data_IF_802537873097
#
_entry.id   IF_802537873097
#
_cell.length_a   1.000
_cell.length_b   1.000
_cell.length_c   1.000
_cell.angle_alpha   90.00
_cell.angle_beta   90.00
_cell.angle_gamma   90.00
#
_symmetry.space_group_name_H-M   'P 1'
#
loop_
_entity.id
_entity.type
_entity.pdbx_description
1 polymer ?
#
# COMPACT_ATOMS: atom_id res chain seq x y z
N UNK A 1 -28.48 35.49 41.06
CA UNK A 1 -28.21 35.50 40.24
C UNK A 1 -26.93 34.94 39.73
N UNK A 2 -26.84 33.57 39.75
CA UNK A 2 -25.63 32.58 39.84
C UNK A 2 -26.02 31.65 38.79
N UNK A 3 -27.47 31.42 38.95
CA UNK A 3 -27.47 29.99 37.97
C UNK A 3 -27.97 30.43 36.54
N UNK A 4 -28.27 31.50 35.90
CA UNK A 4 -28.57 32.23 35.41
C UNK A 4 -27.21 32.33 34.03
N UNK A 5 -26.19 32.58 34.66
CA UNK A 5 -24.43 32.71 33.79
C UNK A 5 -24.10 31.59 33.41
N UNK A 6 -24.14 30.35 34.18
CA UNK A 6 -23.66 29.02 33.88
C UNK A 6 -24.60 28.30 32.48
N UNK A 7 -25.87 28.57 32.14
CA UNK A 7 -26.71 28.23 31.43
C UNK A 7 -26.58 28.79 29.92
N UNK A 8 -26.09 30.46 30.15
CA UNK A 8 -25.95 30.81 29.30
C UNK A 8 -24.40 30.51 28.28
N UNK A 9 -23.58 30.70 28.77
CA UNK A 9 -22.08 30.20 28.34
C UNK A 9 -22.30 28.93 28.30
N UNK A 10 -22.90 27.91 28.61
CA UNK A 10 -23.37 26.48 27.81
C UNK A 10 -23.65 26.54 26.66
N UNK A 11 -24.52 27.19 26.19
CA UNK A 11 -25.49 27.35 25.20
C UNK A 11 -24.32 28.56 24.09
N UNK A 12 -23.96 29.15 24.18
CA UNK A 12 -22.75 29.36 23.73
C UNK A 12 -21.82 28.83 23.11
N UNK A 13 -21.31 27.93 23.76
CA UNK A 13 -20.07 27.01 23.30
C UNK A 13 -20.52 26.09 22.12
N UNK A 14 -21.76 25.86 22.35
CA UNK A 14 -22.28 24.67 21.47
C UNK A 14 -22.86 25.09 20.46
N UNK A 15 -23.01 26.59 19.92
CA UNK A 15 -23.42 27.46 18.67
C UNK A 15 -22.08 27.63 17.92
N UNK A 16 -20.99 27.34 18.70
CA UNK A 16 -19.93 27.80 17.63
C UNK A 16 -19.30 29.08 17.45
N UNK A 17 -20.29 30.11 18.41
CA UNK A 17 -19.99 31.74 18.29
C UNK A 17 -19.12 31.89 19.46
N UNK A 18 -17.96 32.17 19.03
CA UNK A 18 -16.40 32.31 19.88
C UNK A 18 -16.55 33.73 20.18
N UNK A 19 -17.34 34.53 19.18
CA UNK A 19 -17.06 35.86 19.23
C UNK A 19 -17.80 36.85 20.67
N UNK A 20 -18.83 35.95 20.94
CA UNK A 20 -19.60 36.41 22.40
C UNK A 20 -18.76 35.92 23.67
N UNK A 21 -17.58 35.14 23.43
CA UNK A 21 -17.32 34.65 24.44
C UNK A 21 -16.25 35.56 25.06
N UNK A 22 -15.47 35.78 23.71
CA UNK A 22 -14.14 36.87 24.46
C UNK A 22 -14.76 38.47 24.65
N UNK A 23 -16.05 38.46 24.07
CA UNK A 23 -16.65 40.22 24.78
C UNK A 23 -17.04 39.93 26.20
N UNK A 24 -17.21 38.07 26.99
CA UNK A 24 -17.84 38.28 28.61
C UNK A 24 -16.15 38.76 29.31
N UNK A 25 -15.27 38.36 28.48
CA UNK A 25 -13.88 38.53 29.29
C UNK A 25 -13.13 39.85 29.78
N UNK A 26 -13.95 40.91 29.17
CA UNK A 26 -13.29 42.31 29.01
C UNK A 26 -14.06 43.28 30.00
N UNK A 27 -15.37 42.55 30.80
CA UNK A 27 -16.13 43.32 31.48
C UNK A 27 -15.51 43.93 32.91
N UNK A 28 -14.34 43.45 33.64
CA UNK A 28 -13.81 44.00 34.82
C UNK A 28 -12.38 44.67 35.09
N UNK A 29 -12.84 45.92 34.05
CA UNK A 29 -11.79 47.11 34.49
C UNK A 29 -12.53 48.26 33.87
N UNK A 30 -13.02 49.30 34.56
CA UNK A 30 -12.92 50.99 34.25
C UNK A 30 -14.31 51.36 33.43
N UNK A 31 -15.32 51.49 34.30
CA UNK A 31 -16.19 52.23 33.47
C UNK A 31 -16.06 53.36 32.53
N UNK A 32 -15.92 53.24 31.66
CA UNK A 32 -16.01 54.42 30.55
C UNK A 32 -16.81 53.49 29.10
N UNK A 33 -17.82 53.89 28.86
CA UNK A 33 -18.42 53.08 27.62
C UNK A 33 -17.70 53.99 25.96
N UNK A 34 -16.76 53.75 25.44
CA UNK A 34 -16.61 53.83 24.14
C UNK A 34 -17.49 52.98 23.43
N UNK A 35 -18.53 53.17 22.70
CA UNK A 35 -19.34 51.97 21.61
C UNK A 35 -17.79 52.10 20.56
N UNK A 36 -17.48 51.06 20.92
CA UNK A 36 -16.59 50.84 19.29
C UNK A 36 -17.33 49.61 18.07
N UNK A 37 -17.91 50.73 17.24
CA UNK A 37 -18.59 50.10 15.80
C UNK A 37 -17.82 49.50 15.69
N UNK A 38 -17.75 47.92 15.66
CA UNK A 38 -17.34 46.91 14.48
C UNK A 38 -17.42 47.03 13.34
N UNK A 39 -16.34 47.76 12.60
CA UNK A 39 -16.45 47.83 10.56
C UNK A 39 -16.31 46.37 10.59
N UNK A 40 -17.11 45.72 9.50
CA UNK A 40 -16.47 44.63 8.95
C UNK A 40 -15.17 44.69 8.03
N UNK A 41 -14.45 43.96 8.57
CA UNK A 41 -12.87 44.19 7.36
C UNK A 41 -13.53 43.16 6.01
N UNK A 42 -14.10 44.50 5.46
CA UNK A 42 -14.13 43.88 3.66
C UNK A 42 -12.82 43.61 3.16
N UNK A 43 -12.32 42.34 3.13
CA UNK A 43 -10.99 42.21 2.41
C UNK A 43 -10.95 40.99 3.21
N UNK A 44 -11.24 39.84 2.61
CA UNK A 44 -10.71 37.70 2.58
C UNK A 44 -9.27 38.30 2.10
N UNK A 45 -8.56 38.76 3.05
CA UNK A 45 -7.08 38.56 3.20
C UNK A 45 -6.81 37.06 3.78
N UNK A 46 -7.56 35.85 3.60
CA UNK A 46 -7.08 34.54 4.00
C UNK A 46 -6.68 33.97 3.16
N UNK A 47 -5.10 33.75 3.52
CA UNK A 47 -3.78 33.16 2.56
C UNK A 47 -4.73 31.89 2.35
N UNK A 48 -4.79 31.29 1.38
CA UNK A 48 -5.24 29.92 0.95
C UNK A 48 -4.35 28.33 1.77
N UNK A 49 -5.31 27.68 2.10
CA UNK A 49 -4.43 26.75 3.22
C UNK A 49 -3.95 25.77 1.72
N UNK A 50 -2.90 25.47 0.88
CA UNK A 50 -2.98 24.57 0.27
C UNK A 50 -2.04 23.24 0.67
N UNK A 51 -2.48 22.17 -0.32
CA UNK A 51 -1.48 21.10 0.21
C UNK A 51 0.40 21.00 -0.12
N UNK A 52 1.08 20.70 0.65
CA UNK A 52 2.03 20.48 0.66
C UNK A 52 2.67 20.15 -1.24
N UNK A 53 3.63 20.91 -1.50
CA UNK A 53 3.68 20.46 -2.95
C UNK A 53 4.85 19.08 -3.39
N UNK A 54 5.22 18.67 -2.03
CA UNK A 54 5.43 17.17 -1.96
C UNK A 54 4.65 16.14 -2.24
N UNK A 55 3.54 16.83 -2.56
CA UNK A 55 2.26 15.49 -2.49
C UNK A 55 1.71 15.83 -4.07
N UNK A 56 1.91 16.76 -4.83
CA UNK A 56 2.09 17.13 -5.88
C UNK A 56 2.11 15.81 -7.08
N UNK A 57 3.65 15.48 -6.89
CA UNK A 57 3.73 14.33 -7.79
C UNK A 57 3.58 12.72 -6.88
N UNK A 58 2.61 13.10 -5.88
CA UNK A 58 2.72 11.56 -5.12
C UNK A 58 0.83 10.94 -5.91
N UNK A 59 1.02 10.05 -7.14
CA UNK A 59 0.40 9.55 -7.84
C UNK A 59 -0.09 8.35 -7.00
N UNK A 60 -1.16 8.77 -6.08
CA UNK A 60 -2.07 7.36 -4.90
C UNK A 60 -3.32 7.69 -5.35
N UNK A 61 -3.90 6.85 -6.44
CA UNK A 61 -4.73 7.49 -7.00
C UNK A 61 -5.52 6.21 -7.37
N UNK A 62 -5.12 5.23 -6.30
CA UNK A 62 -6.54 4.34 -5.56
C UNK A 62 -7.39 4.41 -4.79
N UNK A 63 -7.45 6.08 -4.75
CA UNK A 63 -8.45 6.51 -4.20
C UNK A 63 -8.96 8.08 -5.25
N UNK A 64 -8.53 7.87 -5.99
CA UNK A 64 -9.14 8.87 -7.05
C UNK A 64 -10.27 9.25 -7.81
N UNK A 65 -10.67 10.21 -8.34
CA UNK A 65 -12.17 10.34 -9.23
C UNK A 65 -12.94 9.59 -9.46
N UNK A 66 -11.98 8.04 -9.49
CA UNK A 66 -13.20 7.28 -9.88
C UNK A 66 -13.54 6.38 -8.36
N UNK A 67 -12.92 6.49 -7.52
CA UNK A 67 -13.32 5.92 -5.96
C UNK A 67 -14.39 7.56 -5.48
N UNK A 68 -14.57 8.77 -6.27
CA UNK A 68 -14.79 9.86 -5.32
C UNK A 68 -16.83 9.43 -6.73
N UNK A 69 -16.22 8.98 -7.36
CA UNK A 69 -17.45 8.65 -8.35
C UNK A 69 -18.17 7.67 -7.94
N UNK A 70 -17.52 6.43 -7.56
CA UNK A 70 -18.03 5.31 -7.34
C UNK A 70 -19.05 5.80 -6.02
N UNK A 71 -18.64 6.12 -4.70
CA UNK A 71 -18.77 6.68 -3.72
C UNK A 71 -20.54 7.67 -3.97
N UNK A 72 -20.40 8.40 -5.09
CA UNK A 72 -21.81 8.90 -5.25
C UNK A 72 -22.70 8.12 -5.83
N UNK A 73 -22.42 7.07 -6.91
CA UNK A 73 -22.98 6.39 -6.80
C UNK A 73 -23.66 5.32 -5.93
N UNK A 74 -22.76 5.08 -5.11
CA UNK A 74 -23.48 3.94 -4.04
C UNK A 74 -24.45 5.22 -2.93
N UNK A 75 -24.46 6.66 -2.85
CA UNK A 75 -25.05 7.39 -2.30
C UNK A 75 -26.59 7.72 -3.22
N UNK A 76 -26.23 7.41 -4.38
CA UNK A 76 -27.45 7.40 -5.12
C UNK A 76 -28.24 5.94 -5.55
N UNK A 77 -27.96 5.73 -4.69
CA UNK A 77 -28.38 3.65 -4.39
C UNK A 77 -27.85 2.89 -5.24
N UNK A 78 -27.09 3.32 -5.74
CA UNK A 78 -26.40 1.74 -6.73
C UNK A 78 -25.75 0.77 -6.67
N UNK A 79 -25.73 -0.36 -6.83
CA UNK A 79 -25.09 -1.40 -5.98
C UNK A 79 -23.42 -1.72 -6.97
N UNK A 80 -22.60 -1.68 -6.53
CA UNK A 80 -21.60 -1.65 -7.47
C UNK A 80 -20.67 -3.07 -7.41
N UNK A 81 -19.94 -3.42 -8.18
CA UNK A 81 -18.78 -4.65 -8.10
C UNK A 81 -17.64 -3.71 -7.96
N UNK A 82 -16.91 -4.04 -6.98
CA UNK A 82 -15.34 -3.08 -6.54
C UNK A 82 -14.60 -4.33 -6.55
N UNK A 83 -13.56 -4.07 -7.55
CA UNK A 83 -12.30 -5.08 -7.79
C UNK A 83 -11.09 -4.41 -7.89
N UNK A 84 -11.24 -2.68 -7.02
CA UNK A 84 -10.24 -2.00 -6.96
C UNK A 84 -9.57 -2.35 -5.88
N UNK A 85 -9.20 -2.69 -4.47
CA UNK A 85 -8.34 -2.85 -3.36
C UNK A 85 -8.66 -4.70 -3.24
N UNK A 86 -7.47 -4.80 -2.51
CA UNK A 86 -7.12 -6.57 -2.16
C UNK A 86 -7.54 -6.21 -0.82
N UNK A 87 -8.81 -5.95 -0.70
CA UNK A 87 -9.45 -6.52 0.88
C UNK A 87 -9.59 -7.43 0.99
N UNK A 88 -9.37 -8.43 1.68
CA UNK A 88 -9.63 -9.87 1.33
C UNK A 88 -11.09 -10.33 2.30
N UNK A 89 -11.28 -9.65 3.62
CA UNK A 89 -12.34 -10.02 4.58
C UNK A 89 -13.72 -9.30 4.14
N UNK A 90 -13.98 -8.42 2.98
CA UNK A 90 -15.09 -8.36 2.45
C UNK A 90 -15.40 -8.90 1.14
N UNK A 91 -14.50 -10.03 0.85
CA UNK A 91 -14.68 -11.43 0.00
C UNK A 91 -15.33 -12.66 0.90
N UNK A 92 -15.19 -12.79 2.19
CA UNK A 92 -15.36 -13.54 2.99
C UNK A 92 -14.39 -14.10 3.36
N UNK A 93 -13.22 -13.76 2.91
CA UNK A 93 -11.99 -14.95 3.62
C UNK A 93 -11.45 -13.76 4.54
N UNK A 94 -11.91 -14.74 6.27
CA UNK A 94 -11.75 -14.72 7.24
C UNK A 94 -10.07 -14.76 8.16
N UNK A 95 -9.56 -14.10 8.55
CA UNK A 95 -8.22 -14.37 9.19
C UNK A 95 -8.58 -15.71 10.27
N UNK A 96 -7.49 -16.29 9.79
CA UNK A 96 -7.53 -17.84 10.98
C UNK A 96 -7.76 -17.38 12.38
N UNK A 97 -9.28 -18.60 13.42
CA UNK A 97 -9.30 -18.08 14.20
C UNK A 97 -8.50 -18.03 15.82
N UNK A 98 -7.54 -18.68 15.51
CA UNK A 98 -6.35 -18.66 16.33
C UNK A 98 -6.08 -17.43 16.49
N UNK A 99 -5.62 -16.52 15.71
CA UNK A 99 -4.69 -15.35 15.66
C UNK A 99 -6.32 -14.09 16.02
N UNK A 100 -7.42 -14.39 15.69
CA UNK A 100 -8.09 -13.41 16.41
C UNK A 100 -8.26 -13.88 18.10
N UNK A 101 -8.59 -15.06 18.32
CA UNK A 101 -8.16 -15.53 19.98
C UNK A 101 -7.15 -14.95 20.36
N UNK A 102 -6.08 -15.09 20.06
CA UNK A 102 -5.08 -14.81 20.50
C UNK A 102 -5.02 -13.17 20.40
N UNK A 103 -5.41 -12.12 19.86
CA UNK A 103 -5.41 -10.95 20.04
C UNK A 103 -6.11 -10.68 21.16
N UNK A 104 -7.70 -10.93 21.48
CA UNK A 104 -8.32 -11.00 22.81
C UNK A 104 -8.12 -11.30 24.04
N UNK A 105 -7.16 -12.64 23.96
CA UNK A 105 -6.27 -13.09 25.50
C UNK A 105 -5.77 -12.18 25.69
N UNK A 106 -5.22 -11.17 24.70
CA UNK A 106 -3.57 -10.43 25.41
C UNK A 106 -4.14 -9.16 25.31
N UNK A 107 -5.33 -8.79 25.22
CA UNK A 107 -6.21 -7.14 25.28
C UNK A 107 -5.63 -6.46 26.08
N UNK A 108 -6.07 -6.96 27.26
CA UNK A 108 -5.39 -6.89 28.65
C UNK A 108 -4.10 -6.04 28.84
N UNK A 109 -3.10 -7.13 28.37
CA UNK A 109 -1.54 -6.65 28.22
C UNK A 109 -1.40 -5.51 27.00
N UNK A 110 -2.42 -5.00 26.29
CA UNK A 110 -2.09 -4.30 25.32
C UNK A 110 -2.40 -2.61 25.27
N UNK A 111 -2.79 -2.59 26.85
CA UNK A 111 -3.33 -1.04 26.94
C UNK A 111 -2.11 -0.01 27.43
N UNK A 112 -1.03 -0.42 27.72
CA UNK A 112 0.37 0.26 27.71
C UNK A 112 1.31 0.37 26.44
N UNK A 113 1.71 1.68 26.12
CA UNK A 113 3.19 1.50 25.26
C UNK A 113 3.64 -0.01 25.65
N UNK A 114 4.06 -0.24 24.19
CA UNK A 114 5.47 -1.16 23.89
C UNK A 114 7.01 -0.66 23.77
N UNK A 115 7.86 -1.36 23.80
CA UNK A 115 9.29 -1.48 23.10
C UNK A 115 8.70 -0.40 21.56
N UNK A 116 9.68 0.44 21.26
CA UNK A 116 9.52 1.27 20.11
C UNK A 116 9.86 -0.05 19.16
N UNK A 117 10.51 -0.56 18.76
CA UNK A 117 10.48 -1.81 17.74
C UNK A 117 9.58 -2.79 17.69
N UNK A 118 9.23 -2.83 18.74
CA UNK A 118 8.47 -3.69 19.06
C UNK A 118 8.25 -4.80 20.70
N UNK A 119 6.81 -5.72 20.69
CA UNK A 119 7.22 -6.80 21.94
C UNK A 119 8.27 -7.55 21.62
N UNK A 120 9.10 -8.15 22.54
CA UNK A 120 9.73 -9.30 22.23
C UNK A 120 9.59 -10.22 21.52
N UNK A 121 8.27 -10.88 22.01
CA UNK A 121 7.55 -12.21 21.82
C UNK A 121 7.47 -12.57 19.95
N UNK A 122 6.72 -11.48 19.21
CA UNK A 122 6.82 -11.23 17.77
C UNK A 122 7.93 -10.80 17.29
N UNK A 123 9.08 -10.18 17.59
CA UNK A 123 9.69 -10.30 16.66
C UNK A 123 11.00 -11.15 17.06
N UNK A 124 10.39 -12.24 18.32
CA UNK A 124 11.53 -13.67 18.28
C UNK A 124 10.95 -14.56 17.12
N UNK A 125 8.96 -14.30 17.03
CA UNK A 125 8.35 -14.78 15.85
C UNK A 125 8.86 -14.87 14.86
N UNK A 126 9.23 -13.36 14.31
CA UNK A 126 9.89 -12.84 13.30
C UNK A 126 10.86 -13.10 12.49
N UNK A 127 12.10 -13.22 13.55
CA UNK A 127 13.49 -13.68 13.86
C UNK A 127 13.25 -15.31 13.18
N UNK A 128 12.75 -16.06 13.71
CA UNK A 128 12.71 -17.52 13.50
C UNK A 128 12.27 -17.77 12.08
N UNK A 129 10.60 -16.87 11.87
CA UNK A 129 10.46 -16.74 10.25
C UNK A 129 11.07 -16.47 9.34
N UNK A 130 12.65 -15.30 9.39
CA UNK A 130 13.62 -15.12 8.91
C UNK A 130 14.64 -16.40 8.86
N UNK A 131 14.89 -16.94 9.78
CA UNK A 131 15.41 -18.11 9.64
C UNK A 131 15.47 -19.16 8.89
N UNK A 132 14.14 -19.70 8.79
CA UNK A 132 13.41 -20.60 7.89
C UNK A 132 13.42 -20.20 6.37
N UNK A 133 13.45 -18.85 6.48
CA UNK A 133 13.39 -18.18 4.74
C UNK A 133 15.10 -18.35 4.28
N UNK A 134 16.01 -18.71 5.11
CA UNK A 134 17.43 -19.05 5.02
C UNK A 134 17.96 -17.59 5.00
N UNK A 135 17.53 -16.33 5.70
CA UNK A 135 18.29 -14.95 5.57
C UNK A 135 19.08 -15.02 7.01
N UNK A 136 20.46 -15.11 6.65
CA UNK A 136 21.42 -14.65 7.90
C UNK A 136 21.83 -13.49 8.73
N UNK A 137 22.26 -14.25 9.69
CA UNK A 137 23.40 -13.09 10.52
C UNK A 137 21.67 -12.12 11.53
N UNK A 138 20.46 -12.47 10.99
CA UNK A 138 19.19 -11.31 11.90
C UNK A 138 19.17 -12.17 13.50
N UNK A 139 19.71 -10.28 14.14
CA UNK A 139 19.13 -10.36 15.57
C UNK A 139 17.68 -10.19 15.57
N UNK A 140 17.27 -10.73 17.16
CA UNK A 140 15.90 -10.08 17.34
C UNK A 140 15.72 -8.16 17.47
N UNK A 141 17.45 -7.64 17.75
CA UNK A 141 17.27 -6.19 17.65
C UNK A 141 17.05 -5.65 16.04
N UNK A 142 17.58 -6.51 14.78
CA UNK A 142 17.50 -6.22 13.68
C UNK A 142 15.80 -5.80 13.39
N UNK A 143 15.01 -6.25 14.10
CA UNK A 143 13.55 -6.10 14.00
C UNK A 143 12.89 -5.11 14.22
N UNK A 144 11.64 -4.56 13.48
CA UNK A 144 10.91 -3.67 14.09
C UNK A 144 9.48 -3.80 13.52
N UNK A 145 8.59 -3.55 14.63
CA UNK A 145 7.10 -4.09 14.22
C UNK A 145 6.39 -2.38 13.92
N UNK A 146 5.25 -2.59 12.97
CA UNK A 146 4.96 -1.74 12.75
C UNK A 146 3.52 -1.24 12.40
N UNK A 147 2.73 -0.42 12.30
CA UNK A 147 1.37 -0.40 11.78
C UNK A 147 0.76 -0.90 10.46
N UNK A 148 1.66 -2.28 10.01
CA UNK A 148 1.68 -2.87 8.60
C UNK A 148 2.43 -2.32 7.90
N UNK A 149 3.14 -3.16 6.72
CA UNK A 149 4.19 -2.76 6.33
C UNK A 149 4.44 -1.26 5.75
N UNK A 150 2.89 -1.06 5.82
CA UNK A 150 2.98 0.96 4.62
C UNK A 150 3.57 2.10 5.95
N UNK A 151 3.73 1.71 7.09
CA UNK A 151 3.77 2.49 8.18
C UNK A 151 5.92 2.73 8.06
N UNK A 152 6.03 1.13 7.88
CA UNK A 152 8.03 0.77 8.26
C UNK A 152 8.57 0.94 6.67
N UNK A 153 7.73 0.98 5.63
CA UNK A 153 7.95 2.03 4.13
C UNK A 153 8.08 3.10 4.06
N UNK A 154 7.08 4.32 4.93
CA UNK A 154 7.68 5.44 5.02
C UNK A 154 8.43 5.46 5.98
N UNK A 155 8.63 4.83 7.04
CA UNK A 155 10.23 5.13 8.34
C UNK A 155 11.20 4.69 7.68
N UNK A 156 11.01 3.81 6.82
CA UNK A 156 12.58 3.70 6.09
C UNK A 156 13.16 5.02 5.08
N UNK A 157 12.07 5.08 4.34
CA UNK A 157 12.66 6.05 3.65
C UNK A 157 12.36 7.61 4.07
N UNK A 158 11.81 8.06 4.96
CA UNK A 158 12.44 9.03 6.01
C UNK A 158 13.66 8.84 6.86
N UNK A 159 14.22 7.70 6.99
CA UNK A 159 14.90 7.44 8.08
C UNK A 159 16.73 7.42 6.80
N UNK A 160 16.26 7.20 5.25
CA UNK A 160 17.10 7.47 4.15
C UNK A 160 17.48 8.45 3.82
N UNK A 161 16.23 9.22 3.11
CA UNK A 161 16.73 9.84 1.81
C UNK A 161 16.40 11.21 2.48
N UNK A 162 17.54 12.05 2.00
CA UNK A 162 17.68 14.03 1.93
C UNK A 162 17.29 14.00 0.20
N UNK A 163 17.18 15.51 0.11
CA UNK A 163 16.95 16.09 -0.69
C UNK A 163 17.87 16.02 -2.16
N UNK A 164 17.38 15.14 -3.38
CA UNK A 164 18.27 15.60 -4.31
C UNK A 164 18.78 13.29 -4.27
N UNK A 165 18.21 12.60 -3.43
CA UNK A 165 18.38 11.56 -3.64
C UNK A 165 17.61 10.41 -4.42
N UNK A 166 17.63 9.33 -4.54
CA UNK A 166 16.96 8.74 -5.94
C UNK A 166 17.18 7.60 -5.18
N UNK A 167 15.93 6.89 -5.86
CA UNK A 167 15.40 5.29 -5.56
C UNK A 167 15.00 4.83 -6.66
N UNK A 168 15.32 3.49 -7.07
CA UNK A 168 14.98 3.01 -8.05
C UNK A 168 13.67 1.88 -7.87
N UNK A 169 12.73 2.52 -8.69
CA UNK A 169 11.19 1.51 -8.10
C UNK A 169 10.40 0.68 -9.14
N UNK A 170 10.32 -0.33 -9.07
CA UNK A 170 9.80 -0.82 -10.35
C UNK A 170 8.71 -0.59 -11.56
N UNK A 171 8.55 -0.42 -12.41
CA UNK A 171 7.12 0.32 -12.92
C UNK A 171 6.20 -1.02 -13.75
N UNK A 172 5.81 -1.90 -13.31
CA UNK A 172 4.15 -1.04 -12.80
C UNK A 172 4.68 -1.08 -11.33
N UNK A 173 4.55 -0.61 -10.23
CA UNK A 173 4.66 -0.72 -8.90
C UNK A 173 3.37 -0.53 -7.69
N UNK A 174 3.28 -0.70 -6.61
CA UNK A 174 2.64 -0.36 -5.42
C UNK A 174 2.90 1.53 -5.46
N UNK A 175 2.32 2.05 -5.22
CA UNK A 175 2.23 3.23 -5.38
C UNK A 175 3.07 3.62 -4.04
N UNK A 176 2.43 3.04 -3.27
CA UNK A 176 3.08 3.61 -1.63
C UNK A 176 4.42 3.89 -2.04
N UNK A 177 5.24 2.99 -2.50
CA UNK A 177 6.60 3.14 -2.81
C UNK A 177 7.57 4.53 -3.32
N UNK A 178 7.05 4.65 -4.43
CA UNK A 178 6.57 6.20 -4.95
C UNK A 178 6.13 7.23 -4.14
N UNK A 179 5.37 7.18 -3.41
CA UNK A 179 5.07 8.54 -2.49
C UNK A 179 5.77 8.31 -1.19
N UNK A 180 6.37 7.39 -1.01
CA UNK A 180 7.11 7.21 0.54
C UNK A 180 8.67 8.27 0.14
N UNK A 181 9.19 8.08 -1.28
CA UNK A 181 10.62 8.42 -1.44
C UNK A 181 10.10 9.87 -2.04
N UNK A 182 8.90 10.40 -2.74
CA UNK A 182 8.61 11.70 -2.50
C UNK A 182 8.42 12.65 -1.71
N UNK A 183 8.23 11.66 -0.70
CA UNK A 183 7.49 12.61 0.39
C UNK A 183 8.19 12.56 1.93
N UNK A 184 9.51 11.70 1.33
CA UNK A 184 11.04 11.90 1.95
C UNK A 184 12.11 12.87 1.45
N UNK A 185 11.25 13.58 0.39
CA UNK A 185 12.39 14.16 -0.44
C UNK A 185 13.03 13.69 -1.44
N UNK A 186 12.79 12.30 -1.54
CA UNK A 186 13.62 11.54 -2.69
C UNK A 186 12.90 11.66 -4.14
N UNK A 187 13.85 11.40 -5.05
CA UNK A 187 13.14 11.29 -6.78
C UNK A 187 13.18 9.90 -6.54
N UNK A 188 11.95 9.44 -7.03
CA UNK A 188 11.74 8.09 -7.55
C UNK A 188 12.21 7.61 -8.67
N UNK A 189 13.02 6.85 -9.39
CA UNK A 189 13.22 6.74 -10.25
C UNK A 189 13.31 5.33 -10.94
N UNK A 190 11.91 4.80 -12.25
CA UNK A 190 11.23 4.18 -12.44
C UNK A 190 11.88 2.91 -13.29
N UNK A 191 12.31 1.94 -13.02
CA UNK A 191 12.49 0.92 -13.37
C UNK A 191 11.35 -0.38 -14.49
N UNK A 192 11.75 -0.56 -15.36
CA UNK A 192 10.74 -1.27 -16.33
C UNK A 192 10.65 -2.59 -16.03
N UNK A 193 9.47 -3.05 -15.58
CA UNK A 193 9.10 -4.55 -15.46
C UNK A 193 8.91 -4.79 -17.02
N UNK A 194 9.30 -5.70 -17.81
CA UNK A 194 8.50 -6.39 -19.11
C UNK A 194 7.56 -7.29 -19.12
N UNK A 195 6.53 -6.50 -19.59
CA UNK A 195 5.06 -7.45 -20.11
C UNK A 195 5.66 -8.92 -20.73
N UNK A 196 6.66 -8.44 -21.74
CA UNK A 196 6.99 -9.72 -22.59
C UNK A 196 8.13 -10.42 -22.35
N UNK A 197 8.77 -10.26 -20.72
CA UNK A 197 9.53 -10.53 -20.45
C UNK A 197 8.74 -11.46 -18.80
N UNK A 198 7.22 -11.79 -19.19
CA UNK A 198 6.60 -12.35 -17.82
C UNK A 198 6.24 -10.92 -16.56
N UNK A 199 6.91 -10.07 -16.93
CA UNK A 199 7.10 -8.91 -15.84
C UNK A 199 8.67 -8.84 -15.15
N UNK A 200 9.41 -9.40 -15.59
CA UNK A 200 10.72 -9.56 -14.99
C UNK A 200 10.98 -8.17 -15.10
N UNK A 201 11.98 -7.63 -14.03
CA UNK A 201 12.49 -6.50 -14.26
C UNK A 201 14.03 -6.16 -15.01
N UNK A 202 14.11 -5.15 -16.11
CA UNK A 202 14.76 -5.32 -16.94
C UNK A 202 16.15 -4.95 -16.42
N UNK A 203 17.45 -5.44 -16.26
CA UNK A 203 18.52 -5.12 -15.59
C UNK A 203 19.18 -4.30 -16.00
N UNK A 204 19.14 -4.16 -17.82
CA UNK A 204 19.67 -2.78 -18.23
C UNK A 204 19.16 -1.02 -18.32
N UNK A 205 17.69 -1.60 -17.94
CA UNK A 205 17.26 -0.59 -18.06
C UNK A 205 17.68 -0.01 -16.41
N UNK A 206 17.37 -0.84 -15.29
CA UNK A 206 18.00 -0.68 -14.25
C UNK A 206 19.22 -0.38 -14.17
N UNK A 207 20.40 -0.24 -14.56
CA UNK A 207 21.34 -0.09 -14.35
C UNK A 207 22.12 0.97 -15.36
N UNK A 208 21.15 1.61 -16.46
CA UNK A 208 21.12 2.89 -17.30
C UNK A 208 20.58 3.94 -16.46
N UNK A 209 20.22 3.31 -15.57
CA UNK A 209 19.32 4.68 -14.67
C UNK A 209 19.64 4.65 -12.80
N UNK A 210 20.87 4.10 -12.85
CA UNK A 210 22.21 4.17 -11.64
C UNK A 210 22.53 5.60 -11.73
N UNK A 211 22.41 6.48 -10.86
CA UNK A 211 22.92 7.53 -10.66
C UNK A 211 24.41 8.01 -9.38
N UNK A 212 25.10 9.07 -9.42
CA UNK A 212 25.70 9.23 -7.96
C UNK A 212 24.68 9.32 -6.67
N UNK A 213 23.60 10.16 -7.18
CA UNK A 213 22.41 10.15 -6.08
C UNK A 213 21.37 9.09 -5.43
N UNK A 214 21.72 7.75 -6.36
CA UNK A 214 21.30 6.65 -6.44
C UNK A 214 21.21 6.12 -4.92
N UNK A 215 20.33 5.89 -4.06
CA UNK A 215 20.61 5.22 -2.40
C UNK A 215 19.94 3.55 -2.49
N UNK A 216 19.05 3.25 -3.20
CA UNK A 216 18.46 2.36 -3.20
C UNK A 216 17.50 1.46 -4.24
N UNK A 217 17.30 0.09 -4.12
CA UNK A 217 16.76 -0.31 -4.94
C UNK A 217 15.11 -1.11 -4.51
N UNK A 218 14.26 -0.60 -4.65
CA UNK A 218 12.63 -1.39 -4.09
C UNK A 218 12.63 -2.61 -5.26
N UNK A 219 12.36 -3.55 -4.76
CA UNK A 219 12.10 -4.88 -5.25
C UNK A 219 10.65 -5.49 -4.46
N UNK A 220 9.70 -4.88 -5.46
CA UNK A 220 8.45 -6.04 -4.83
C UNK A 220 8.26 -7.32 -5.66
N UNK A 221 8.50 -8.32 -4.51
CA UNK A 221 8.69 -10.11 -5.08
C UNK A 221 7.40 -10.81 -3.78
N UNK A 222 6.71 -11.25 -4.15
CA UNK A 222 5.36 -10.93 -5.34
C UNK A 222 4.72 -9.55 -5.48
N UNK A 223 5.36 -9.56 -7.14
CA UNK A 223 4.63 -7.98 -7.44
C UNK A 223 3.22 -7.50 -7.24
N UNK A 224 2.24 -6.38 -7.10
CA UNK A 224 1.91 -5.92 -7.19
C UNK A 224 1.59 -4.71 -8.53
N UNK A 225 1.21 -4.78 -9.52
CA UNK A 225 -0.25 -4.91 -9.12
C UNK A 225 0.14 -6.71 -10.65
N UNK A 226 1.19 -7.26 -11.04
CA UNK A 226 1.31 -7.78 -11.66
C UNK A 226 0.66 -9.17 -11.13
N UNK A 227 1.09 -9.62 -10.29
CA UNK A 227 1.45 -11.31 -9.44
C UNK A 227 2.64 -11.72 -10.36
N UNK A 228 3.84 -11.43 -10.41
CA UNK A 228 5.00 -11.86 -11.25
C UNK A 228 5.64 -12.05 -9.80
N UNK A 229 6.02 -13.41 -9.96
CA UNK A 229 7.64 -13.66 -9.64
C UNK A 229 8.61 -14.03 -9.58
N UNK A 230 9.55 -13.17 -9.07
CA UNK A 230 10.89 -13.23 -10.03
C UNK A 230 12.16 -14.46 -9.49
N UNK A 231 12.04 -14.98 -10.51
CA UNK A 231 13.48 -16.16 -10.46
C UNK A 231 14.74 -15.77 -9.86
N UNK A 232 15.36 -16.94 -9.03
CA UNK A 232 16.71 -16.17 -8.63
C UNK A 232 18.18 -15.94 -9.33
N UNK A 233 17.74 -16.12 -10.62
CA UNK A 233 18.62 -15.38 -11.45
C UNK A 233 18.81 -14.27 -11.50
N UNK A 234 17.35 -13.40 -11.62
CA UNK A 234 16.95 -11.78 -11.52
C UNK A 234 17.33 -11.06 -10.42
N UNK A 235 16.76 -12.04 -9.34
CA UNK A 235 17.60 -11.53 -7.84
C UNK A 235 18.71 -11.39 -7.42
N UNK A 236 19.65 -12.44 -8.52
CA UNK A 236 21.20 -12.61 -8.15
C UNK A 236 22.02 -10.74 -9.01
N UNK A 237 21.15 -11.19 -10.40
CA UNK A 237 21.86 -9.61 -10.71
C UNK A 237 21.36 -8.60 -9.98
N UNK A 238 19.95 -8.36 -9.64
CA UNK A 238 19.80 -7.28 -9.23
C UNK A 238 20.93 -7.10 -7.48
N UNK A 239 20.49 -7.76 -6.91
CA UNK A 239 22.12 -8.07 -5.92
C UNK A 239 23.28 -7.56 -6.11
N UNK A 240 23.67 -7.73 -7.78
CA UNK A 240 25.18 -7.19 -8.29
C UNK A 240 24.77 -5.62 -8.54
N UNK A 241 24.02 -5.81 -8.99
CA UNK A 241 23.75 -3.99 -9.35
C UNK A 241 24.24 -3.45 -7.53
N UNK A 242 23.35 -4.04 -7.09
CA UNK A 242 23.51 -3.15 -5.60
C UNK A 242 24.74 -3.19 -5.24
N UNK A 243 25.78 -4.53 -5.30
CA UNK A 243 26.85 -4.32 -4.83
C UNK A 243 28.23 -4.05 -5.56
N UNK A 244 27.69 -3.44 -6.50
CA UNK A 244 28.44 -2.45 -7.51
C UNK A 244 28.67 -1.35 -7.07
N UNK A 245 26.92 -0.63 -6.69
CA UNK A 245 26.98 1.15 -6.62
C UNK A 245 26.85 1.32 -4.90
N UNK A 246 27.08 0.03 -4.12
CA UNK A 246 26.45 0.36 -2.54
C UNK A 246 25.32 0.57 -2.38
N UNK A 247 24.53 0.07 -3.13
CA UNK A 247 22.53 0.70 -2.81
C UNK A 247 22.07 -0.58 -1.46
N UNK A 248 21.09 0.04 -1.41
CA UNK A 248 20.33 -0.78 -0.38
C UNK A 248 19.42 -1.45 -1.01
N UNK A 249 18.97 -2.59 -0.67
CA UNK A 249 17.87 -3.32 -1.37
C UNK A 249 16.66 -3.45 -0.59
N UNK A 250 15.80 -2.85 -0.82
CA UNK A 250 14.01 -3.09 -0.10
C UNK A 250 13.55 -3.94 -0.40
N UNK A 251 13.03 -5.14 0.51
CA UNK A 251 12.35 -6.39 -0.19
C UNK A 251 11.09 -5.92 0.38
N UNK A 252 9.79 -5.58 -0.51
CA UNK A 252 8.67 -5.86 -0.41
C UNK A 252 7.90 -7.48 -0.84
N UNK A 253 8.05 -8.09 0.79
CA UNK A 253 7.30 -9.63 0.51
C UNK A 253 5.69 -9.78 1.30
N UNK A 254 5.47 -9.00 1.08
CA UNK A 254 4.31 -9.01 1.71
C UNK A 254 3.25 -10.07 1.00
N UNK A 255 3.40 -10.74 -0.19
CA UNK A 255 3.07 -11.91 -0.80
C UNK A 255 3.56 -13.13 -0.56
N UNK A 256 4.41 -13.30 -0.02
CA UNK A 256 5.44 -14.36 -0.23
C UNK A 256 5.08 -16.03 0.15
N UNK A 257 3.62 -15.76 0.45
CA UNK A 257 3.41 -17.15 0.59
C UNK A 257 1.51 -17.38 -0.27
N UNK A 258 1.30 -15.90 -1.20
CA UNK A 258 0.21 -16.06 -1.95
C UNK A 258 0.85 -16.44 -3.28
N UNK A 259 1.02 -17.89 -3.47
CA UNK A 259 2.13 -18.43 -4.59
C UNK A 259 0.74 -19.98 -5.33
N UNK A 260 1.22 -19.57 -6.26
CA UNK A 260 -0.24 -20.60 -7.14
C UNK A 260 1.07 -21.69 -7.97
N UNK A 261 0.40 -22.55 -8.68
CA UNK A 261 1.10 -24.21 -9.58
C UNK A 261 2.29 -23.90 -8.87
N UNK A 262 2.28 -24.57 -7.80
CA UNK A 262 3.77 -25.20 -7.00
C UNK A 262 4.76 -24.33 -7.14
N UNK A 263 4.49 -22.78 -7.34
CA UNK A 263 5.78 -21.80 -7.28
C UNK A 263 5.98 -21.69 -5.66
N UNK A 264 7.61 -21.33 -5.90
CA UNK A 264 8.10 -21.11 -4.54
C UNK A 264 8.67 -19.84 -4.50
N UNK A 265 8.99 -19.05 -3.91
CA UNK A 265 9.21 -17.79 -3.53
C UNK A 265 10.44 -18.00 -2.69
N UNK A 266 12.09 -17.36 -3.11
CA UNK A 266 12.97 -16.91 -2.34
C UNK A 266 13.30 -15.53 -2.20
N UNK A 267 13.42 -15.59 -0.77
CA UNK A 267 13.89 -14.16 -0.44
C UNK A 267 15.01 -13.54 -0.77
N UNK A 268 15.26 -12.41 -1.54
CA UNK A 268 16.59 -11.83 -2.29
C UNK A 268 17.46 -11.97 -0.72
N UNK A 269 17.21 -11.78 0.14
CA UNK A 269 17.96 -11.51 1.34
C UNK A 269 18.55 -12.37 2.08
N UNK A 270 18.37 -13.66 1.24
CA UNK A 270 18.47 -15.31 1.50
C UNK A 270 19.87 -15.23 0.75
N UNK A 271 20.06 -14.61 -0.48
CA UNK A 271 21.17 -14.50 -1.72
C UNK A 271 22.50 -14.65 -1.46
N UNK A 272 22.33 -13.14 -0.32
CA UNK A 272 23.64 -12.63 -0.15
C UNK A 272 23.56 -12.12 1.50
N UNK A 273 24.73 -12.23 2.15
CA UNK A 273 25.29 -11.04 3.10
C UNK A 273 26.24 -10.08 3.42
N UNK A 274 26.56 -9.60 1.76
CA UNK A 274 27.31 -8.29 1.29
C UNK A 274 26.77 -6.98 1.06
N UNK A 275 25.56 -7.76 0.91
CA UNK A 275 24.40 -5.95 0.28
C UNK A 275 23.72 -6.08 2.02
N UNK A 276 23.36 -4.82 1.98
CA UNK A 276 22.23 -4.61 2.59
C UNK A 276 20.75 -4.32 2.36
N UNK A 277 20.15 -5.48 3.30
CA UNK A 277 18.84 -5.85 2.37
C UNK A 277 17.64 -5.00 3.65
N UNK A 278 16.49 -4.68 3.42
CA UNK A 278 15.27 -4.19 4.37
C UNK A 278 14.31 -4.90 3.74
N UNK A 279 13.95 -5.90 4.81
CA UNK A 279 12.97 -7.02 4.04
C UNK A 279 11.27 -6.59 4.88
N UNK A 280 10.35 -6.70 4.15
CA UNK A 280 9.17 -6.17 4.45
C UNK A 280 8.23 -6.67 4.09
N UNK A 281 7.13 -7.49 5.32
CA UNK A 281 6.52 -8.08 5.10
C UNK A 281 5.44 -8.15 6.58
N UNK A 282 4.28 -8.58 6.81
CA UNK A 282 3.28 -8.15 7.56
C UNK A 282 1.97 -9.66 7.74
N UNK A 283 0.81 -9.29 8.37
CA UNK A 283 -0.42 -10.67 8.38
C UNK A 283 -1.35 -9.61 7.70
N UNK A 284 -1.54 -8.38 6.49
CA UNK A 284 -2.67 -8.19 5.58
C UNK A 284 -2.61 -8.78 4.94
N UNK A 285 -1.57 -9.74 4.09
CA UNK A 285 -2.13 -10.54 2.96
C UNK A 285 -2.07 -12.36 2.92
N UNK A 286 -0.92 -12.92 3.97
CA UNK A 286 -1.01 -14.25 4.29
C UNK A 286 -1.71 -14.67 5.18
N UNK A 287 -2.05 -13.67 5.93
CA UNK A 287 -3.20 -14.29 7.43
C UNK A 287 -4.40 -13.34 6.92
N UNK A 288 -5.08 -12.45 5.68
CA UNK A 288 -6.05 -12.22 5.87
C UNK A 288 -6.69 -11.40 6.86
N UNK A 289 -5.47 -10.55 7.05
CA UNK A 289 -5.55 -9.61 8.35
C UNK A 289 -5.38 -8.26 8.31
N UNK A 290 -5.47 -7.79 7.15
CA UNK A 290 -4.91 -6.05 6.60
C UNK A 290 -5.84 -5.29 7.33
N UNK A 291 -6.83 -5.32 8.16
CA UNK A 291 -7.44 -4.30 8.85
C UNK A 291 -6.49 -4.47 10.39
N UNK A 292 -5.99 -5.15 11.18
CA UNK A 292 -5.24 -5.89 12.09
C UNK A 292 -3.72 -5.17 12.37
N UNK A 293 -3.79 -4.21 11.11
CA UNK A 293 -2.47 -3.04 10.97
C UNK A 293 -0.91 -3.75 11.72
N UNK A 294 -0.55 -5.28 11.53
CA UNK A 294 0.65 -5.58 11.76
C UNK A 294 1.54 -6.06 10.59
N UNK A 295 2.36 -5.36 10.79
CA UNK A 295 3.76 -5.80 9.73
C UNK A 295 5.06 -5.81 10.56
N UNK A 296 6.60 -6.18 9.78
CA UNK A 296 7.20 -5.92 10.42
C UNK A 296 8.59 -5.71 8.73
N UNK A 297 9.61 -4.92 9.72
CA UNK A 297 10.77 -5.06 8.70
C UNK A 297 12.03 -5.20 9.19
N UNK A 298 12.95 -5.66 8.35
CA UNK A 298 13.77 -6.67 9.20
C UNK A 298 15.69 -6.23 8.28
N UNK A 299 16.29 -5.75 9.41
CA UNK A 299 17.48 -5.76 8.79
C UNK A 299 18.28 -6.61 8.22
N UNK A 300 19.07 -6.89 7.37
CA UNK A 300 19.57 -7.92 7.30
C UNK A 300 21.20 -7.65 6.20
N UNK A 301 22.40 -8.64 5.96
CA UNK A 301 23.40 -8.38 5.53
C UNK A 301 24.25 -7.83 5.85
N UNK A 302 24.93 -7.27 5.39
CA UNK A 302 25.83 -5.70 5.69
C UNK A 302 25.85 -4.58 6.63
N UNK A 303 25.61 -5.12 7.86
CA UNK A 303 25.46 -3.61 8.42
C UNK A 303 26.26 -2.66 9.35
N UNK A 304 27.43 -3.03 8.55
CA UNK A 304 29.10 -2.09 9.12
C UNK A 304 28.88 -0.83 8.62
N UNK A 305 28.02 -0.33 7.70
CA UNK A 305 28.63 0.84 6.97
C UNK A 305 27.01 1.77 7.04
N UNK A 306 25.64 0.67 8.07
CA UNK A 306 24.56 1.60 7.69
C UNK A 306 24.31 2.04 9.39
N UNK A 307 25.02 2.00 10.31
CA UNK A 307 24.71 2.33 11.73
C UNK A 307 24.04 3.68 11.84
N UNK A 308 24.36 4.52 11.11
CA UNK A 308 23.93 6.46 11.10
C UNK A 308 22.21 5.90 10.86
N UNK A 309 22.03 4.86 9.41
CA UNK A 309 20.33 5.04 9.44
C UNK A 309 20.12 3.85 10.18
N UNK A 310 20.38 3.00 10.59
CA UNK A 310 20.03 2.18 11.60
C UNK A 310 19.48 3.09 13.37
N UNK A 311 20.42 4.23 13.35
CA UNK A 311 20.04 4.90 14.45
C UNK A 311 18.68 6.01 13.68
N UNK A 312 18.80 6.28 13.01
CA UNK A 312 17.45 6.92 12.66
C UNK A 312 16.77 6.11 12.43
N UNK A 313 16.35 4.99 11.75
CA UNK A 313 15.14 4.20 12.44
C UNK A 313 14.71 3.89 13.76
N UNK A 314 16.02 3.66 14.58
CA UNK A 314 15.92 3.67 16.03
C UNK A 314 14.98 5.22 16.36
N UNK A 315 15.39 6.24 16.03
CA UNK A 315 14.72 7.65 16.65
C UNK A 315 13.19 7.33 15.67
N UNK A 316 13.20 7.63 14.76
CA UNK A 316 11.55 7.49 14.19
C UNK A 316 11.08 6.18 14.52
N UNK A 317 11.32 5.10 15.53
CA UNK A 317 9.89 4.35 15.72
C UNK A 317 10.18 4.81 17.35
N UNK A 318 11.08 4.87 18.12
CA UNK A 318 11.26 5.92 19.32
C UNK A 318 9.87 6.98 19.26
N UNK A 319 9.87 8.16 18.49
CA UNK A 319 9.22 9.28 18.08
C UNK A 319 7.98 8.89 18.24
N UNK A 320 7.12 7.48 17.13
CA UNK A 320 5.66 7.39 17.08
C UNK A 320 5.79 6.33 18.50
N UNK A 321 6.22 6.52 19.59
CA UNK A 321 6.45 5.45 20.42
C UNK A 321 6.22 3.93 20.54
N UNK A 322 5.17 3.43 19.84
CA UNK A 322 4.99 2.27 19.69
C UNK A 322 4.22 1.77 18.33
N UNK A 323 4.01 0.07 17.75
CA UNK A 323 2.86 0.22 16.75
C UNK A 323 1.97 -0.38 17.55
N UNK A 324 0.75 -0.76 16.99
CA UNK A 324 -0.82 -0.78 18.25
C UNK A 324 -0.17 -2.51 18.43
N UNK A 325 -0.49 -1.81 20.06
CA UNK A 325 -0.12 -3.15 20.26
C UNK A 325 -1.25 -4.26 21.01
N UNK A 326 -2.73 -4.36 20.16
CA UNK A 326 -3.23 -5.72 19.50
C UNK A 326 -3.20 -6.19 18.76
N UNK A 327 -2.31 -5.61 17.20
CA UNK A 327 -2.14 -6.57 16.31
C UNK A 327 -0.72 -6.77 16.81
N UNK A 328 0.54 -6.69 17.30
CA UNK A 328 1.27 -7.48 18.02
C UNK A 328 1.51 -8.59 18.31
N UNK A 329 0.63 -8.72 19.23
CA UNK A 329 -0.12 -10.00 19.95
C UNK A 329 -0.33 -10.98 18.74
N UNK A 330 -1.00 -10.79 17.24
CA UNK A 330 -1.46 -11.59 16.65
C UNK A 330 0.04 -12.32 15.86
N UNK A 331 1.48 -11.65 15.74
CA UNK A 331 2.04 -12.53 14.67
C UNK A 331 2.86 -13.79 15.48
N UNK A 332 2.90 -13.94 16.19
CA UNK A 332 3.47 -14.77 17.25
C UNK A 332 2.77 -16.21 16.47
N UNK A 333 1.70 -16.21 16.82
CA UNK A 333 0.72 -17.06 16.30
C UNK A 333 0.40 -17.12 14.60
N UNK A 334 0.14 -16.10 14.34
CA UNK A 334 0.30 -16.19 12.50
C UNK A 334 1.35 -17.11 12.27
N UNK A 335 2.59 -16.74 12.83
CA UNK A 335 4.02 -17.09 11.84
C UNK A 335 3.96 -18.83 12.47
N UNK A 336 3.48 -19.40 14.00
CA UNK A 336 3.67 -20.50 14.34
C UNK A 336 2.58 -20.87 14.43
N UNK A 337 1.36 -20.67 13.20
CA UNK A 337 0.41 -21.71 13.26
C UNK A 337 -0.08 -22.62 12.19
N UNK A 338 -1.08 -22.74 11.75
CA UNK A 338 -1.43 -23.17 10.93
C UNK A 338 -1.40 -22.25 9.13
N UNK A 339 -0.95 -22.69 8.34
CA UNK A 339 -0.61 -21.66 7.33
C UNK A 339 -2.05 -21.91 6.28
N UNK A 340 -3.13 -21.86 6.88
CA UNK A 340 -4.11 -21.95 5.95
C UNK A 340 -4.61 -21.09 4.60
N UNK A 341 -3.55 -20.02 4.32
CA UNK A 341 -2.81 -19.64 2.77
C UNK A 341 -3.06 -21.02 2.07
N UNK A 342 -2.13 -21.69 2.43
CA UNK A 342 -1.95 -23.01 1.74
C UNK A 342 -3.12 -23.82 0.99
N UNK A 343 -4.13 -23.49 2.40
CA UNK A 343 -5.42 -24.18 1.40
C UNK A 343 -6.46 -23.62 0.76
N UNK A 344 -6.29 -22.45 0.37
CA UNK A 344 -6.54 -21.15 -0.61
C UNK A 344 -5.79 -21.00 -1.94
N UNK A 345 -4.44 -21.29 -2.03
CA UNK A 345 -3.70 -21.50 -3.30
C UNK A 345 -3.51 -22.72 -3.94
N UNK A 346 -3.33 -23.60 -2.80
CA UNK A 346 -3.10 -25.13 -3.61
C UNK A 346 -4.54 -25.70 -4.63
N UNK A 347 -4.25 -26.58 -5.36
CA UNK A 347 -5.40 -27.50 -6.32
C UNK A 347 -6.68 -27.57 -5.62
N UNK A 348 -7.68 -27.04 -6.45
CA UNK A 348 -8.79 -27.19 -5.57
C UNK A 348 -9.69 -26.16 -4.67
N UNK A 349 -8.15 -25.27 -4.17
CA UNK A 349 -8.27 -23.54 -3.73
C UNK A 349 -8.83 -22.75 -4.31
N UNK A 350 -9.40 -22.05 -3.06
CA UNK A 350 -10.75 -21.26 -3.47
C UNK A 350 -9.88 -19.84 -4.20
N UNK A 351 -8.83 -19.29 -4.30
CA UNK A 351 -7.96 -18.12 -4.56
C UNK A 351 -7.51 -18.87 -5.73
N UNK A 352 -6.77 -20.20 -5.99
CA UNK A 352 -6.88 -20.69 -7.37
C UNK A 352 -7.47 -20.56 -8.42
N UNK A 353 -8.81 -21.44 -7.96
CA UNK A 353 -9.99 -21.18 -9.00
C UNK A 353 -10.39 -19.79 -9.21
N UNK A 354 -10.20 -19.00 -8.39
CA UNK A 354 -10.58 -17.75 -8.58
C UNK A 354 -9.72 -17.09 -9.82
N UNK A 355 -8.81 -17.00 -9.51
CA UNK A 355 -7.66 -16.49 -10.19
C UNK A 355 -7.85 -17.15 -11.37
N UNK A 356 -7.74 -18.59 -11.80
CA UNK A 356 -7.87 -19.19 -13.02
C UNK A 356 -9.17 -18.74 -13.73
N UNK A 357 -10.40 -18.57 -12.99
CA UNK A 357 -11.36 -18.15 -13.62
C UNK A 357 -11.20 -17.11 -14.35
N UNK A 358 -11.22 -15.84 -13.65
CA UNK A 358 -10.97 -14.29 -14.11
C UNK A 358 -9.63 -14.27 -14.97
N UNK A 359 -8.42 -14.96 -14.90
CA UNK A 359 -7.56 -15.16 -16.25
C UNK A 359 -8.47 -15.68 -17.36
N UNK A 360 -9.20 -16.59 -17.22
CA UNK A 360 -9.92 -16.64 -18.78
C UNK A 360 -10.90 -16.15 -19.39
N UNK A 361 -11.98 -15.74 -18.22
CA UNK A 361 -12.73 -14.66 -18.86
C UNK A 361 -12.06 -13.69 -19.34
N UNK A 362 -11.38 -12.66 -18.92
CA UNK A 362 -10.59 -11.71 -19.26
C UNK A 362 -9.88 -12.24 -20.62
N UNK A 363 -9.67 -13.28 -20.86
CA UNK A 363 -8.28 -13.26 -22.39
C UNK A 363 -9.65 -13.79 -22.99
N UNK A 364 -10.88 -14.62 -23.10
CA UNK A 364 -11.68 -14.81 -23.72
C UNK A 364 -12.21 -13.27 -24.32
N UNK A 365 -11.82 -12.02 -23.99
CA UNK A 365 -12.25 -11.20 -24.53
C UNK A 365 -11.18 -10.52 -25.79
N UNK A 366 -12.14 -10.69 -26.93
CA UNK A 366 -11.37 -9.99 -28.08
C UNK A 366 -10.31 -8.63 -27.83
N UNK A 367 -8.99 -8.92 -27.93
CA UNK A 367 -8.34 -7.73 -27.72
C UNK A 367 -7.41 -7.43 -26.40
N UNK A 368 -7.97 -8.55 -25.39
CA UNK A 368 -7.79 -8.56 -24.06
C UNK A 368 -6.57 -9.56 -23.87
N UNK A 369 -5.08 -9.18 -23.33
CA UNK A 369 -4.51 -10.40 -23.14
C UNK A 369 -3.89 -9.97 -21.71
N UNK A 370 -2.87 -10.64 -21.20
CA UNK A 370 -2.65 -10.60 -19.41
C UNK A 370 -1.56 -11.59 -19.29
N UNK A 371 -0.74 -11.68 -18.79
CA UNK A 371 0.84 -12.02 -18.08
C UNK A 371 -0.12 -13.25 -16.79
N UNK A 372 -0.25 -14.47 -16.86
CA UNK A 372 -0.98 -15.40 -16.00
C UNK A 372 -0.56 -14.89 -14.62
N UNK A 373 -1.32 -14.41 -13.51
CA UNK A 373 -0.40 -14.51 -12.24
C UNK A 373 0.23 -15.27 -11.90
N UNK A 374 1.52 -15.68 -11.28
CA UNK A 374 1.66 -16.75 -10.65
C UNK A 374 1.99 -16.55 -8.98
N UNK A 375 1.36 -15.32 -8.61
CA UNK A 375 1.68 -14.93 -7.14
C UNK A 375 0.71 -13.56 -7.17
N UNK A 376 0.43 -13.71 -5.94
CA UNK A 376 -0.43 -12.18 -5.41
C UNK A 376 -2.02 -12.25 -5.50
N UNK A 377 -2.79 -11.53 -5.64
CA UNK A 377 -4.07 -11.42 -5.34
C UNK A 377 -4.71 -10.63 -6.46
N UNK A 378 -3.89 -10.19 -7.88
CA UNK A 378 -4.25 -9.23 -8.59
C UNK A 378 -3.56 -9.70 -10.32
N UNK A 379 -5.00 -9.11 -11.32
CA UNK A 379 -4.60 -9.67 -12.23
C UNK A 379 -4.54 -8.03 -13.21
N UNK A 380 -3.66 -8.19 -14.15
CA UNK A 380 -3.27 -6.54 -14.59
C UNK A 380 -3.33 -6.49 -16.18
N UNK A 381 -4.44 -6.74 -16.93
CA UNK A 381 -4.47 -7.38 -18.35
C UNK A 381 -4.37 -6.05 -19.03
N UNK A 382 -3.93 -6.25 -20.48
CA UNK A 382 -3.30 -5.19 -21.57
C UNK A 382 -4.86 -4.97 -22.07
N UNK A 383 -5.10 -4.44 -22.75
CA UNK A 383 -5.91 -3.98 -24.15
C UNK A 383 -5.29 -3.56 -25.15
N UNK A 384 -5.38 -3.98 -26.01
CA UNK A 384 -4.61 -3.81 -27.25
C UNK A 384 -5.04 -2.14 -27.86
N UNK A 385 -4.01 -1.60 -28.42
CA UNK A 385 -4.38 0.02 -28.41
C UNK A 385 -4.64 0.19 -29.87
N UNK A 386 -4.97 -1.13 -30.85
CA UNK A 386 -5.31 -1.09 -32.07
C UNK A 386 -6.73 -1.10 -32.08
N UNK A 387 -7.56 -1.92 -31.02
CA UNK A 387 -8.55 -2.24 -31.11
C UNK A 387 -9.26 -1.03 -29.60
N UNK A 388 -8.51 -0.86 -28.76
CA UNK A 388 -8.69 -0.02 -28.00
C UNK A 388 -7.91 1.58 -27.63
N UNK A 389 -8.24 2.25 -28.76
CA UNK A 389 -7.65 3.82 -28.33
C UNK A 389 -8.03 4.31 -27.25
N UNK A 390 -7.14 4.14 -26.14
CA UNK A 390 -7.49 4.77 -25.16
C UNK A 390 -6.05 6.06 -24.47
N UNK A 391 -6.57 7.20 -24.79
CA UNK A 391 -5.57 8.42 -24.36
C UNK A 391 -5.52 8.54 -22.68
N UNK A 392 -6.41 8.64 -22.35
CA UNK A 392 -6.85 8.57 -20.66
C UNK A 392 -7.34 7.22 -19.84
N UNK A 393 -6.51 6.58 -19.39
CA UNK A 393 -7.22 5.42 -18.72
C UNK A 393 -8.02 5.35 -17.32
N UNK A 394 -7.45 6.54 -16.73
CA UNK A 394 -8.52 7.40 -15.79
C UNK A 394 -9.56 7.75 -16.03
N UNK A 395 -10.27 8.05 -17.36
CA UNK A 395 -11.39 8.80 -17.53
C UNK A 395 -11.77 7.06 -18.36
N UNK A 396 -11.32 6.57 -19.02
CA UNK A 396 -11.88 5.07 -19.13
C UNK A 396 -12.70 4.36 -18.30
N UNK A 397 -11.83 4.07 -17.03
CA UNK A 397 -12.35 3.54 -15.48
C UNK A 397 -13.50 4.03 -14.91
N UNK A 398 -13.76 5.46 -15.24
CA UNK A 398 -14.72 6.26 -14.78
C UNK A 398 -15.79 6.25 -15.62
N UNK A 399 -15.64 5.83 -16.97
CA UNK A 399 -16.67 5.48 -17.83
C UNK A 399 -16.71 3.96 -17.94
N UNK A 400 -16.20 2.95 -17.67
CA UNK A 400 -16.58 1.65 -17.38
C UNK A 400 -17.38 1.75 -15.90
N UNK A 401 -17.29 2.51 -15.50
CA UNK A 401 -17.84 2.44 -13.76
C UNK A 401 -19.10 2.97 -14.11
N UNK A 402 -19.52 4.23 -14.26
CA UNK A 402 -21.07 4.66 -14.86
C UNK A 402 -21.90 4.06 -15.87
N UNK A 403 -21.08 3.24 -16.89
CA UNK A 403 -21.72 2.42 -17.82
C UNK A 403 -22.53 0.85 -17.17
N UNK A 404 -21.41 0.29 -16.43
CA UNK A 404 -21.09 -1.17 -15.96
C UNK A 404 -21.25 -1.46 -14.63
N UNK A 405 -20.93 -0.23 -13.52
CA UNK A 405 -20.86 -0.59 -12.21
C UNK A 405 -20.13 -1.36 -11.62
N UNK A 406 -19.02 -1.36 -12.64
CA UNK A 406 -17.78 -1.79 -11.87
C UNK A 406 -16.46 -1.18 -11.58
N UNK A 407 -15.80 -1.33 -10.47
CA UNK A 407 -14.82 -0.40 -10.12
C UNK A 407 -13.37 -1.21 -9.94
N UNK A 408 -12.52 -0.88 -10.87
CA UNK A 408 -10.65 -1.33 -11.47
C UNK A 408 -10.36 0.14 -10.93
N UNK A 409 -8.77 0.03 -11.33
CA UNK A 409 -7.38 0.74 -10.79
C UNK A 409 -6.86 0.79 -12.69
N UNK A 410 -6.73 1.93 -13.09
CA UNK A 410 -6.47 2.22 -14.27
C UNK A 410 -4.83 1.53 -14.27
N UNK A 411 -3.77 1.22 -15.37
CA UNK A 411 -2.32 1.32 -15.24
C UNK A 411 -1.88 2.16 -14.49
N UNK A 412 -1.71 3.40 -15.32
CA UNK A 412 -1.22 4.55 -14.92
C UNK A 412 -0.87 4.67 -13.12
N UNK A 413 -2.54 4.45 -12.67
CA UNK A 413 -2.03 4.12 -11.20
C UNK A 413 -0.83 3.76 -10.13
N UNK A 414 -0.75 2.54 -11.16
CA UNK A 414 0.30 2.01 -10.59
C UNK A 414 2.01 2.48 -11.26
N UNK A 415 2.01 3.60 -12.16
CA UNK A 415 3.31 3.98 -12.74
C UNK A 415 3.78 3.61 -13.90
N UNK A 416 2.65 2.80 -14.42
CA UNK A 416 2.96 1.72 -15.58
C UNK A 416 3.01 3.59 -16.83
N UNK A 417 3.77 3.08 -17.65
CA UNK A 417 4.05 4.15 -18.57
C UNK A 417 2.63 4.16 -19.98
N UNK A 418 1.90 3.34 -19.84
CA UNK A 418 0.86 2.92 -20.93
C UNK A 418 -0.33 3.02 -20.50
N UNK A 419 -1.28 3.99 -21.22
CA UNK A 419 -2.76 3.81 -20.85
C UNK A 419 -3.71 2.66 -21.24
N UNK A 420 -2.88 1.70 -21.34
CA UNK A 420 -3.51 0.20 -21.87
C UNK A 420 -3.99 -0.79 -21.05
N UNK A 421 -3.76 -0.44 -19.42
CA UNK A 421 -3.60 -1.34 -18.77
C UNK A 421 -4.63 -1.12 -17.83
N UNK A 422 -5.15 -2.16 -16.91
CA UNK A 422 -6.33 -2.02 -15.39
C UNK A 422 -5.48 -3.28 -14.12
N UNK A 423 -5.79 -2.68 -13.75
CA UNK A 423 -5.79 -3.82 -12.30
C UNK A 423 -7.02 -3.86 -11.38
N UNK A 424 -7.11 -5.39 -11.53
CA UNK A 424 -7.80 -6.33 -11.07
C UNK A 424 -7.69 -7.12 -9.79
N UNK A 425 -8.34 -7.11 -8.66
CA UNK A 425 -8.95 -8.27 -7.57
C UNK A 425 -9.39 -9.43 -8.15
N UNK A 426 -9.19 -10.67 -8.18
CA UNK A 426 -9.95 -12.27 -8.27
C UNK A 426 -10.44 -12.79 -7.18
N UNK A 427 -10.67 -12.00 -5.99
CA UNK A 427 -11.21 -11.98 -5.09
C UNK A 427 -12.83 -12.45 -4.98
N UNK A 428 -13.41 -11.94 -5.47
CA UNK A 428 -15.23 -12.29 -5.70
C UNK A 428 -15.41 -13.86 -5.36
N UNK A 429 -16.11 -14.21 -5.43
CA UNK A 429 -16.66 -15.75 -5.58
C UNK A 429 -16.94 -15.87 -7.28
N UNK A 430 -17.04 -16.78 -7.43
CA UNK A 430 -17.54 -16.93 -8.79
C UNK A 430 -18.23 -16.85 -9.42
N UNK A 431 -19.35 -16.36 -8.92
CA UNK A 431 -20.38 -15.81 -9.69
C UNK A 431 -20.67 -14.31 -9.54
N UNK A 432 -19.87 -13.98 -8.89
CA UNK A 432 -19.71 -12.46 -8.95
C UNK A 432 -18.21 -11.81 -9.79
N UNK A 433 -17.29 -13.15 -10.29
CA UNK A 433 -16.32 -12.48 -11.02
C UNK A 433 -17.01 -13.11 -12.69
N UNK A 434 -17.47 -13.61 -12.79
CA UNK A 434 -18.46 -13.74 -13.91
C UNK A 434 -19.20 -12.77 -14.60
N UNK A 435 -20.15 -12.22 -13.06
CA UNK A 435 -20.83 -11.20 -13.30
C UNK A 435 -20.00 -9.79 -14.00
N UNK A 436 -18.81 -9.73 -13.31
CA UNK A 436 -18.04 -8.76 -13.46
C UNK A 436 -17.35 -8.34 -14.81
N UNK A 437 -16.37 -9.92 -14.62
CA UNK A 437 -16.15 -10.28 -16.43
C UNK A 437 -16.81 -9.99 -17.86
N UNK A 438 -18.23 -10.45 -17.63
CA UNK A 438 -19.34 -10.26 -18.50
C UNK A 438 -19.53 -8.83 -18.89
N UNK A 439 -19.63 -7.87 -17.66
CA UNK A 439 -19.79 -6.52 -17.92
C UNK A 439 -18.41 -5.86 -18.19
N UNK A 440 -17.22 -6.22 -17.96
CA UNK A 440 -15.93 -5.53 -19.05
C UNK A 440 -15.98 -6.15 -20.33
N UNK A 441 -17.15 -7.24 -20.33
CA UNK A 441 -16.48 -7.50 -21.89
C UNK A 441 -17.60 -6.71 -22.86
N UNK A 442 -19.27 -6.89 -22.24
CA UNK A 442 -20.17 -5.55 -22.63
C UNK A 442 -19.34 -4.27 -22.69
N UNK A 443 -18.88 -3.79 -22.03
CA UNK A 443 -18.18 -2.21 -22.13
C UNK A 443 -17.31 -2.23 -23.38
N UNK A 444 -16.33 -3.05 -23.37
CA UNK A 444 -15.23 -3.24 -23.88
C UNK A 444 -15.92 -3.54 -25.88
N UNK A 445 -16.93 -4.10 -26.08
CA UNK A 445 -17.11 -4.31 -27.16
C UNK A 445 -17.69 -2.74 -27.64
N UNK A 446 -18.83 -2.29 -26.45
CA UNK A 446 -19.71 -0.45 -27.17
C UNK A 446 -18.40 -0.06 -26.96
N UNK A 447 -17.03 0.00 -26.25
CA UNK A 447 -16.02 1.18 -26.41
C UNK A 447 -15.50 0.97 -28.17
N UNK A 448 -15.03 0.06 -28.37
CA UNK A 448 -14.43 -0.48 -29.85
C UNK A 448 -15.46 -0.43 -30.90
N UNK A 449 -16.95 -0.91 -30.61
CA UNK A 449 -17.95 0.25 -31.44
C UNK A 449 -17.96 1.71 -31.48
N UNK A 450 -18.13 2.22 -30.88
CA UNK A 450 -17.84 3.70 -30.52
C UNK A 450 -16.57 4.44 -31.38
N UNK A 451 -15.28 3.44 -31.23
CA UNK A 451 -14.25 4.22 -31.41
C UNK A 451 -13.72 3.11 -32.96
N UNK A 452 -14.77 2.32 -33.47
CA UNK A 452 -13.88 2.05 -34.74
C UNK A 452 -14.14 2.61 -36.04
N UNK A 453 -13.08 3.21 -36.28
CA UNK A 453 -12.74 4.21 -38.03
C UNK A 453 -13.27 3.14 -38.69
#
# INVERSE_FOLDING_TARGET
MGHDYKLFAAQAIFAGDWCKVAQMRRFRQNGIFRTATCRPTTGDNVRPIRKSNKLDDVCYEIRGPALEKARQMEDDGHKLIKLNIGNLAVFGFDPPDEIMQDMIRNMHGAAGYTDSKGLFAPRKAVMHYTQQKKIAGVRIDDIYLGNGASELIVMAMQGLLNNGDEVLVPAPDYPLWTAAVSLAGGSPIHYVCDEQADWMPDIADMRSKITPNTRAIVVINPNNPTGALYPREILLEIIELARQHGLIIYADEIYDKVLYDGNVHESIASLADDVLFVTLNGLSKNYRSCGYRAGWMVISGDKRHAKDYIEGLNMLASMRLCANAPGQFAIQTALGGYQSIDDLVRPGGRLLKQRDLAYKLLTDIPGVSCVKPKAALYMFPRLDPAMYPIADDQQFICELLAEEKVLLVQGTGFNWIAPDHFRLVFLPNSDDLTDACGRIARFLDGYRRRHAR
#
